data_IF_397872944475
#
_entry.id   IF_397872944475
#
_cell.length_a   1.000
_cell.length_b   1.000
_cell.length_c   1.000
_cell.angle_alpha   90.00
_cell.angle_beta   90.00
_cell.angle_gamma   90.00
#
_symmetry.space_group_name_H-M   'P 1'
#
loop_
_entity.id
_entity.type
_entity.pdbx_description
1 polymer ?
#
# COMPACT_ATOMS: atom_id res chain seq x y z
N UNK A 1 5.39 -10.08 -1.54
CA UNK A 1 5.40 -11.09 -2.67
C UNK A 1 4.31 -11.15 -3.60
N UNK A 2 3.37 -12.14 -3.26
CA UNK A 2 2.24 -12.55 -3.99
C UNK A 2 2.00 -11.18 -5.02
N UNK A 3 1.35 -9.89 -4.09
CA UNK A 3 0.51 -9.18 -4.35
C UNK A 3 1.37 -8.38 -5.39
N UNK A 4 2.84 -8.40 -5.70
CA UNK A 4 3.09 -7.79 -6.67
C UNK A 4 3.29 -8.23 -8.17
N UNK A 5 2.98 -9.31 -8.40
CA UNK A 5 2.35 -9.97 -9.15
C UNK A 5 0.65 -9.71 -10.31
N UNK A 6 -0.02 -8.63 -9.17
CA UNK A 6 -1.21 -8.27 -9.75
C UNK A 6 -0.84 -7.10 -10.45
N UNK A 7 -0.58 -7.08 -11.71
CA UNK A 7 -0.50 -6.53 -12.70
C UNK A 7 -2.23 -5.22 -13.03
N UNK A 8 -3.34 -6.06 -13.15
CA UNK A 8 -4.35 -5.35 -12.77
C UNK A 8 -4.76 -4.99 -11.52
N UNK A 9 -4.51 -4.85 -10.60
CA UNK A 9 -5.01 -4.52 -9.10
C UNK A 9 -5.16 -2.91 -9.49
N UNK A 10 -6.48 -2.50 -8.75
CA UNK A 10 -6.70 -0.74 -9.52
C UNK A 10 -6.86 -0.57 -7.87
N UNK A 11 -7.27 -1.73 -7.02
CA UNK A 11 -7.77 -1.03 -5.47
C UNK A 11 -7.00 -2.16 -4.69
N UNK A 12 -6.64 -1.94 -3.39
CA UNK A 12 -6.16 -2.55 -2.05
C UNK A 12 -7.19 -2.33 -0.96
N UNK A 13 -7.53 -2.58 -0.52
CA UNK A 13 -8.01 -2.70 1.16
C UNK A 13 -7.31 -3.28 2.06
N UNK A 14 -6.81 -3.08 2.77
CA UNK A 14 -6.08 -3.63 4.10
C UNK A 14 -6.56 -3.43 5.20
N UNK A 15 -7.09 -2.20 5.64
CA UNK A 15 -7.82 -1.28 6.45
C UNK A 15 -8.27 -2.37 7.52
N UNK A 16 -8.12 -2.06 9.15
CA UNK A 16 -8.77 -2.71 9.68
C UNK A 16 -8.71 -3.98 10.28
N UNK A 17 -7.18 -3.98 10.16
CA UNK A 17 -6.23 -5.44 10.26
C UNK A 17 -5.30 -4.89 11.47
N UNK A 18 -4.47 -6.38 11.96
CA UNK A 18 -3.59 -6.35 13.65
C UNK A 18 -2.03 -6.04 12.41
N UNK A 19 -1.75 -5.56 10.92
CA UNK A 19 -0.40 -5.31 10.30
C UNK A 19 0.13 -4.53 11.05
N UNK A 20 1.03 -5.17 10.88
CA UNK A 20 2.24 -4.21 11.80
C UNK A 20 3.98 -4.25 11.10
N UNK A 21 4.52 -3.20 11.22
CA UNK A 21 6.02 -3.03 10.73
C UNK A 21 5.91 -1.57 9.75
N UNK A 22 7.11 -1.52 9.01
CA UNK A 22 7.00 -0.02 8.11
C UNK A 22 7.12 -0.46 6.80
N UNK A 23 6.32 0.20 6.37
CA UNK A 23 6.16 0.07 4.47
C UNK A 23 7.32 0.05 3.36
N UNK A 24 7.25 -1.12 2.89
CA UNK A 24 8.24 -0.87 1.79
C UNK A 24 8.81 0.57 1.10
N UNK A 25 9.78 1.06 1.01
CA UNK A 25 10.24 2.10 0.18
C UNK A 25 9.61 2.11 -0.88
N UNK A 26 9.40 0.67 -1.54
CA UNK A 26 9.07 1.10 -3.31
C UNK A 26 7.61 0.33 -3.47
N UNK A 27 6.45 0.48 -1.86
CA UNK A 27 5.31 -0.07 -2.26
C UNK A 27 4.39 0.32 -3.51
N UNK A 28 4.51 1.98 -3.54
CA UNK A 28 3.87 2.27 -4.80
C UNK A 28 4.36 1.29 -6.17
N UNK A 29 5.61 1.27 -6.51
CA UNK A 29 6.16 0.73 -7.66
C UNK A 29 5.19 -0.91 -7.92
N UNK A 30 5.65 -1.22 -6.36
CA UNK A 30 5.69 -2.74 -6.19
C UNK A 30 4.16 -3.39 -6.13
N UNK A 31 3.30 -2.70 -5.87
CA UNK A 31 2.20 -3.14 -6.05
C UNK A 31 1.00 -2.84 -7.58
N UNK A 32 2.13 -2.31 -8.50
CA UNK A 32 1.44 -2.64 -9.44
C UNK A 32 1.36 -0.75 -10.04
N UNK A 33 1.35 -0.77 -11.48
CA UNK A 33 1.79 0.39 -12.23
C UNK A 33 0.32 0.85 -12.12
N UNK A 34 -0.85 -0.07 -12.09
CA UNK A 34 -2.32 0.54 -12.48
C UNK A 34 -2.91 0.67 -11.22
N UNK A 35 -2.20 0.63 -9.60
CA UNK A 35 -2.94 0.79 -8.12
C UNK A 35 -3.14 2.39 -8.30
N UNK A 36 -4.25 2.48 -7.63
CA UNK A 36 -5.04 3.88 -7.97
C UNK A 36 -5.40 4.19 -6.72
N UNK A 37 -5.36 3.18 -5.56
CA UNK A 37 -5.94 3.09 -4.40
C UNK A 37 -5.31 2.43 -3.46
N UNK A 38 -4.66 2.81 -2.32
CA UNK A 38 -4.00 1.74 -0.98
C UNK A 38 -4.94 2.16 0.11
N UNK A 39 -5.67 1.28 1.00
CA UNK A 39 -6.29 1.59 2.05
C UNK A 39 -5.67 0.72 3.54
N UNK A 40 -4.75 1.37 4.04
CA UNK A 40 -4.28 0.95 5.17
C UNK A 40 -4.53 1.44 6.80
N UNK A 41 -5.72 1.92 6.81
CA UNK A 41 -5.80 2.88 8.15
C UNK A 41 -6.08 1.61 8.98
N UNK A 42 -6.12 1.89 10.30
CA UNK A 42 -6.81 1.11 11.59
C UNK A 42 -5.72 -0.19 10.93
N UNK A 43 -4.32 0.17 11.01
CA UNK A 43 -3.60 -0.88 11.34
C UNK A 43 -2.15 -0.38 12.16
N UNK A 44 -1.03 -0.97 12.61
CA UNK A 44 -0.17 -0.60 13.28
C UNK A 44 1.19 -0.55 12.27
N UNK A 45 1.30 0.20 10.93
CA UNK A 45 2.22 0.67 10.17
C UNK A 45 2.69 1.54 10.89
N UNK A 46 3.91 2.13 10.80
CA UNK A 46 4.70 3.24 11.29
C UNK A 46 6.16 3.62 10.33
N UNK A 47 6.59 4.16 10.42
CA UNK A 47 8.16 5.12 9.49
C UNK A 47 7.60 5.57 8.74
N UNK A 48 8.27 6.29 7.85
CA UNK A 48 8.08 6.95 6.80
C UNK A 48 7.15 6.63 5.39
N UNK A 49 5.69 7.27 5.38
CA UNK A 49 5.18 7.03 3.95
C UNK A 49 5.74 7.33 2.85
N UNK A 50 5.91 6.24 2.22
CA UNK A 50 7.06 6.57 0.69
C UNK A 50 5.96 7.59 -0.08
N UNK A 51 6.80 8.73 -0.55
CA UNK A 51 6.09 9.61 -1.56
C UNK A 51 5.88 9.16 -2.68
N UNK A 52 4.65 8.40 -2.99
CA UNK A 52 3.85 7.80 -4.64
C UNK A 52 3.51 8.83 -5.41
N UNK A 53 4.17 9.06 -6.00
CA UNK A 53 3.52 10.52 -7.13
C UNK A 53 2.02 10.01 -8.14
N UNK A 54 1.37 8.44 -7.85
CA UNK A 54 0.94 7.79 -8.69
C UNK A 54 -0.46 6.99 -7.73
N UNK A 55 -0.28 6.52 -6.67
CA UNK A 55 -1.15 5.96 -5.73
C UNK A 55 -1.40 6.58 -4.11
N UNK A 56 -2.68 6.72 -4.13
CA UNK A 56 -3.10 7.65 -3.23
C UNK A 56 -3.00 6.36 -2.13
N UNK A 57 -2.24 6.78 -0.89
CA UNK A 57 -2.47 5.96 0.36
C UNK A 57 -2.75 6.33 1.62
N UNK A 58 -3.92 5.85 2.45
CA UNK A 58 -4.45 6.39 3.65
C UNK A 58 -4.38 5.53 4.45
N UNK A 59 -3.82 6.37 5.56
CA UNK A 59 -3.07 5.37 6.95
C UNK A 59 -3.20 5.57 8.36
N UNK A 60 -4.40 6.99 8.57
CA UNK A 60 -5.21 6.90 9.85
C UNK A 60 -5.82 5.41 10.66
#
# INVERSE_FOLDING_TARGET
MALYRCGLLRYLNLSQNLIVGELPEDIGRGLGANLRTLDLRYNGFYGTIPASQSILIHVD
#
